data_IF_206606010562
#
_entry.id   IF_206606010562
#
_cell.length_a   1.000
_cell.length_b   1.000
_cell.length_c   1.000
_cell.angle_alpha   90.00
_cell.angle_beta   90.00
_cell.angle_gamma   90.00
#
_symmetry.space_group_name_H-M   'P 1'
#
loop_
_entity.id
_entity.type
_entity.pdbx_description
1 polymer ?
#
# COMPACT_ATOMS: atom_id res chain seq x y z
N UNK A 1 -78.06 9.30 -62.48
CA UNK A 1 -78.77 8.10 -61.95
C UNK A 1 -77.69 7.62 -60.81
N UNK A 2 -79.08 7.66 -59.62
CA UNK A 2 -78.75 6.79 -58.51
C UNK A 2 -77.45 6.60 -57.88
N UNK A 3 -77.02 7.84 -56.58
CA UNK A 3 -77.72 7.73 -55.07
C UNK A 3 -77.32 6.66 -54.85
N UNK A 4 -76.71 6.38 -53.35
CA UNK A 4 -76.56 5.80 -51.85
C UNK A 4 -75.01 5.62 -51.48
N UNK A 5 -75.23 6.25 -50.41
CA UNK A 5 -74.49 5.80 -49.50
C UNK A 5 -75.51 5.34 -47.84
N UNK A 6 -75.37 4.96 -47.25
CA UNK A 6 -74.24 4.69 -46.00
C UNK A 6 -73.97 3.09 -45.39
N UNK A 7 -72.91 2.76 -44.97
CA UNK A 7 -73.19 1.66 -43.96
C UNK A 7 -71.85 2.10 -42.72
N UNK A 8 -72.40 2.55 -41.65
CA UNK A 8 -72.01 2.77 -41.02
C UNK A 8 -71.99 1.64 -39.73
N UNK A 9 -70.77 0.96 -38.77
CA UNK A 9 -70.65 0.03 -38.40
C UNK A 9 -69.58 0.66 -37.08
N UNK A 10 -70.32 0.99 -35.88
CA UNK A 10 -69.94 1.22 -34.75
C UNK A 10 -68.89 -0.13 -34.34
N UNK A 11 -68.23 -0.66 -33.78
CA UNK A 11 -67.93 -1.35 -32.63
C UNK A 11 -66.85 -0.87 -31.27
N UNK A 12 -67.22 -1.04 -30.64
CA UNK A 12 -66.64 0.30 -29.28
C UNK A 12 -65.63 -1.24 -28.50
N UNK A 13 -64.19 -0.82 -28.12
CA UNK A 13 -63.12 -1.96 -27.94
C UNK A 13 -62.48 -1.37 -27.41
N UNK A 14 -62.35 -0.78 -26.05
CA UNK A 14 -60.96 -0.63 -25.32
C UNK A 14 -59.89 0.00 -25.49
N UNK A 15 -59.69 1.24 -25.34
CA UNK A 15 -58.60 1.73 -25.39
C UNK A 15 -57.01 0.58 -24.70
N UNK A 16 -56.59 -0.02 -25.14
CA UNK A 16 -55.36 -0.30 -24.81
C UNK A 16 -54.25 0.73 -25.25
N UNK A 17 -54.04 1.79 -24.47
CA UNK A 17 -53.01 2.76 -24.80
C UNK A 17 -51.58 1.77 -24.74
N UNK A 18 -51.29 1.61 -26.07
CA UNK A 18 -50.03 1.57 -26.42
C UNK A 18 -48.88 2.41 -26.62
N UNK A 19 -48.20 2.79 -25.06
CA UNK A 19 -47.28 3.42 -25.18
C UNK A 19 -45.79 2.85 -25.84
N UNK A 20 -46.05 3.43 -27.25
CA UNK A 20 -45.17 3.58 -28.05
C UNK A 20 -43.89 4.05 -27.55
N UNK A 21 -42.92 3.58 -26.34
CA UNK A 21 -41.81 3.87 -25.98
C UNK A 21 -40.46 3.76 -27.66
N UNK A 22 -41.34 4.96 -28.01
CA UNK A 22 -39.98 5.46 -28.88
C UNK A 22 -38.36 5.10 -28.30
N UNK A 23 -37.95 4.25 -27.90
CA UNK A 23 -36.49 3.57 -28.15
C UNK A 23 -36.01 4.07 -29.07
N UNK A 24 -35.59 5.73 -29.18
CA UNK A 24 -34.85 6.33 -29.44
C UNK A 24 -33.68 5.40 -29.88
N UNK A 25 -33.09 4.31 -30.54
CA UNK A 25 -31.84 3.60 -31.17
C UNK A 25 -30.99 4.59 -31.94
N UNK A 26 -31.11 5.73 -31.30
CA UNK A 26 -29.68 6.51 -31.76
C UNK A 26 -28.77 5.76 -31.55
N UNK A 27 -28.48 5.01 -33.12
CA UNK A 27 -27.07 4.35 -33.80
C UNK A 27 -27.18 6.09 -34.29
N UNK A 28 -25.85 6.20 -33.37
CA UNK A 28 -25.04 7.37 -33.82
C UNK A 28 -24.01 6.27 -34.29
N UNK A 29 -23.97 5.70 -35.51
CA UNK A 29 -22.67 5.43 -36.22
C UNK A 29 -21.76 6.77 -36.36
N UNK A 30 -21.52 7.11 -34.87
CA UNK A 30 -19.99 8.08 -35.20
C UNK A 30 -19.05 6.73 -35.30
N UNK A 31 -18.20 6.90 -36.44
CA UNK A 31 -16.82 6.44 -36.65
C UNK A 31 -15.88 6.53 -36.29
N UNK A 32 -16.17 7.06 -34.59
CA UNK A 32 -15.24 7.27 -33.75
C UNK A 32 -14.66 6.24 -32.35
N UNK A 33 -13.27 5.59 -32.93
CA UNK A 33 -12.34 5.41 -32.23
C UNK A 33 -12.37 3.97 -30.90
N UNK A 34 -13.31 4.11 -30.63
CA UNK A 34 -13.54 3.28 -29.25
C UNK A 34 -12.88 2.10 -28.67
N UNK A 35 -11.47 2.47 -28.96
CA UNK A 35 -10.48 1.06 -28.48
C UNK A 35 -10.50 0.39 -27.08
N UNK A 36 -10.24 -0.46 -27.26
CA UNK A 36 -9.95 -1.63 -25.88
C UNK A 36 -8.50 -1.71 -25.64
N UNK A 37 -8.18 -0.90 -24.29
CA UNK A 37 -6.60 -1.25 -23.84
C UNK A 37 -6.17 -3.04 -24.24
N UNK A 38 -5.13 -3.07 -24.39
CA UNK A 38 -4.18 -3.91 -24.74
C UNK A 38 -3.83 -4.71 -23.69
N UNK A 39 -3.89 -6.10 -23.68
CA UNK A 39 -3.54 -6.86 -22.65
C UNK A 39 -2.08 -6.44 -22.35
N UNK A 40 -0.73 -6.69 -23.30
CA UNK A 40 0.46 -6.34 -22.83
C UNK A 40 0.68 -5.30 -22.11
N UNK A 41 0.34 -3.99 -21.99
CA UNK A 41 0.47 -3.38 -21.42
C UNK A 41 -0.44 -3.23 -20.15
N UNK A 42 -1.61 -3.66 -20.18
CA UNK A 42 -2.05 -4.02 -18.66
C UNK A 42 -1.52 -4.99 -17.97
N UNK A 43 -0.96 -6.17 -18.51
CA UNK A 43 0.10 -6.95 -17.38
C UNK A 43 1.41 -6.49 -17.11
N UNK A 44 1.79 -5.12 -17.56
CA UNK A 44 2.83 -4.65 -17.15
C UNK A 44 2.80 -3.60 -15.68
N UNK A 45 1.62 -3.19 -15.84
CA UNK A 45 0.90 -2.39 -15.04
C UNK A 45 0.51 -3.22 -13.86
N UNK A 46 -0.23 -4.49 -14.22
CA UNK A 46 -0.39 -5.43 -13.27
C UNK A 46 0.81 -5.70 -12.45
N UNK A 47 1.94 -6.12 -12.83
CA UNK A 47 3.48 -5.93 -12.44
C UNK A 47 4.01 -5.09 -11.83
N UNK A 48 3.68 -3.82 -12.32
CA UNK A 48 4.06 -2.72 -11.52
C UNK A 48 3.44 -2.78 -10.01
N UNK A 49 2.00 -2.90 -10.29
CA UNK A 49 0.80 -3.46 -9.13
C UNK A 49 1.11 -3.80 -8.18
N UNK A 50 1.80 -5.36 -8.79
CA UNK A 50 2.67 -6.25 -7.36
C UNK A 50 3.47 -5.89 -6.74
N UNK A 51 4.99 -4.88 -7.46
CA UNK A 51 5.49 -3.83 -6.11
C UNK A 51 4.90 -3.45 -5.13
N UNK A 52 4.10 -2.11 -5.31
CA UNK A 52 3.32 -1.89 -4.44
C UNK A 52 2.70 -2.59 -3.71
N UNK A 53 2.00 -3.83 -3.64
CA UNK A 53 0.95 -4.75 -2.83
C UNK A 53 2.48 -5.41 -2.33
N UNK A 54 3.83 -5.55 -2.73
CA UNK A 54 4.59 -6.25 -1.65
C UNK A 54 5.55 -5.48 -0.27
N UNK A 55 5.08 -3.85 -0.41
CA UNK A 55 5.51 -3.02 0.56
C UNK A 55 4.92 -3.76 1.79
N UNK A 56 3.78 -3.62 2.05
CA UNK A 56 3.28 -4.83 3.61
C UNK A 56 4.52 -5.74 4.03
N UNK A 57 4.54 -6.63 2.89
CA UNK A 57 5.16 -7.99 3.66
C UNK A 57 6.83 -7.32 3.92
N UNK A 58 7.06 -6.55 2.78
CA UNK A 58 8.21 -5.65 2.83
C UNK A 58 8.68 -4.81 4.34
N UNK A 59 7.37 -4.06 4.94
CA UNK A 59 7.47 -3.82 6.01
C UNK A 59 7.59 -4.36 7.27
N UNK A 60 6.69 -5.62 7.25
CA UNK A 60 6.73 -6.53 8.52
C UNK A 60 8.03 -7.24 8.49
N UNK A 61 8.80 -7.53 7.67
CA UNK A 61 10.06 -8.10 7.21
C UNK A 61 11.61 -6.92 7.94
N UNK A 62 10.92 -5.69 7.59
CA UNK A 62 11.95 -4.90 8.17
C UNK A 62 11.76 -4.80 10.02
N UNK A 63 10.24 -4.86 10.44
CA UNK A 63 10.05 -4.52 11.80
C UNK A 63 10.04 -5.93 12.03
N UNK A 64 10.55 -6.78 11.85
CA UNK A 64 10.64 -8.18 12.26
C UNK A 64 11.79 -8.17 12.84
N UNK A 65 12.47 -8.18 11.52
CA UNK A 65 14.24 -7.90 11.86
C UNK A 65 14.55 -7.04 12.97
N UNK A 66 14.54 -6.07 12.78
CA UNK A 66 14.31 -4.72 14.02
C UNK A 66 14.03 -5.49 15.72
N UNK A 67 12.81 -5.70 15.82
CA UNK A 67 12.68 -6.44 16.93
C UNK A 67 13.49 -7.68 17.74
N UNK A 68 14.03 -8.67 16.46
CA UNK A 68 14.44 -9.59 16.47
C UNK A 68 15.87 -9.20 17.31
N UNK A 69 16.16 -7.90 16.82
CA UNK A 69 17.41 -7.34 17.68
C UNK A 69 17.52 -6.63 18.84
N UNK A 70 16.49 -6.07 18.98
CA UNK A 70 16.08 -5.89 20.47
C UNK A 70 15.95 -7.12 21.57
N UNK A 71 15.31 -7.94 21.51
CA UNK A 71 15.11 -8.96 22.17
C UNK A 71 16.18 -10.01 21.91
N UNK A 72 17.05 -10.55 21.11
CA UNK A 72 18.08 -10.82 21.32
C UNK A 72 19.21 -9.58 22.44
N UNK A 73 19.06 -8.97 22.14
CA UNK A 73 20.22 -7.87 23.30
C UNK A 73 19.32 -8.09 24.28
N UNK A 74 18.31 -8.11 24.59
CA UNK A 74 17.66 -8.49 25.87
C UNK A 74 17.60 -9.85 26.57
N UNK A 75 17.93 -10.81 26.21
CA UNK A 75 18.57 -12.15 26.49
C UNK A 75 19.81 -11.71 26.77
N UNK A 76 20.85 -11.27 26.10
CA UNK A 76 22.29 -11.00 26.73
C UNK A 76 22.35 -10.21 27.40
N UNK A 77 21.33 -8.99 27.79
CA UNK A 77 21.40 -8.92 29.30
C UNK A 77 21.21 -9.27 30.59
N UNK A 78 20.03 -10.42 30.44
CA UNK A 78 19.89 -11.32 31.26
C UNK A 78 20.92 -12.12 31.37
N UNK A 79 21.45 -12.84 30.40
CA UNK A 79 22.53 -13.41 30.62
C UNK A 79 24.25 -13.23 30.94
N UNK A 80 24.17 -11.81 30.81
CA UNK A 80 25.42 -11.07 31.93
C UNK A 80 24.92 -10.53 32.88
N UNK A 81 23.65 -10.55 33.20
CA UNK A 81 22.72 -10.53 35.51
C UNK A 81 23.33 -11.94 35.80
N UNK A 82 22.89 -13.11 34.98
CA UNK A 82 23.45 -13.92 35.60
C UNK A 82 24.84 -14.67 36.22
N UNK A 83 25.41 -14.38 34.77
CA UNK A 83 26.67 -14.93 35.63
C UNK A 83 27.32 -13.91 36.49
N UNK A 84 26.67 -12.29 36.87
CA UNK A 84 27.47 -11.55 38.01
C UNK A 84 26.73 -11.93 39.16
N UNK A 85 25.65 -12.81 39.43
CA UNK A 85 24.43 -13.06 40.55
C UNK A 85 24.86 -14.39 40.74
N UNK A 86 25.58 -15.27 40.11
CA UNK A 86 26.21 -16.67 39.99
C UNK A 86 27.67 -17.02 40.77
N UNK A 87 28.28 -15.16 41.29
CA UNK A 87 29.50 -15.17 41.32
C UNK A 87 30.64 -15.99 40.53
N UNK A 88 30.21 -16.22 39.63
CA UNK A 88 31.22 -16.96 38.38
C UNK A 88 32.70 -16.04 37.97
N UNK A 89 32.23 -14.68 38.09
CA UNK A 89 33.23 -13.40 37.36
C UNK A 89 32.68 -12.52 38.65
N UNK A 90 33.78 -12.69 39.63
CA UNK A 90 33.57 -11.23 40.87
C UNK A 90 33.79 -9.87 39.89
N UNK A 91 32.27 -9.25 40.05
CA UNK A 91 32.33 -8.01 39.55
C UNK A 91 32.61 -7.09 38.96
N UNK A 92 33.45 -7.46 37.51
CA UNK A 92 34.20 -7.00 36.96
C UNK A 92 33.98 -6.02 35.81
N UNK A 93 34.67 -4.99 35.90
CA UNK A 93 33.99 -3.45 35.47
C UNK A 93 33.56 -3.54 34.10
N UNK A 94 34.24 -4.31 33.35
CA UNK A 94 34.28 -4.61 32.07
C UNK A 94 33.00 -5.15 31.86
N UNK A 95 32.16 -6.17 32.44
CA UNK A 95 30.81 -6.58 32.21
C UNK A 95 29.59 -5.60 32.36
N UNK A 96 30.28 -4.65 33.63
CA UNK A 96 29.25 -3.89 34.03
C UNK A 96 29.06 -2.50 32.55
N UNK A 97 30.35 -2.35 32.32
CA UNK A 97 30.84 -1.44 31.08
C UNK A 97 29.47 -2.16 29.54
N UNK A 98 29.64 -3.18 29.61
CA UNK A 98 28.98 -3.96 28.60
C UNK A 98 27.55 -4.15 28.91
N UNK A 99 27.39 -4.94 30.34
CA UNK A 99 25.68 -4.48 30.43
C UNK A 99 25.16 -2.79 30.32
N UNK A 100 26.04 -1.75 30.67
CA UNK A 100 25.14 -0.73 30.57
C UNK A 100 24.92 -0.28 28.91
N UNK A 101 26.24 -0.70 28.35
CA UNK A 101 26.27 -0.88 26.41
C UNK A 101 25.18 -1.42 25.94
N UNK A 102 24.78 -2.98 26.44
CA UNK A 102 23.49 -3.35 25.91
C UNK A 102 22.08 -2.55 26.41
N UNK A 103 21.94 -2.23 27.43
CA UNK A 103 21.01 -1.25 28.10
C UNK A 103 20.24 -0.30 27.50
N UNK A 104 21.75 0.93 27.24
CA UNK A 104 21.37 1.64 26.67
C UNK A 104 21.33 1.84 24.72
N UNK A 105 22.10 0.70 24.39
CA UNK A 105 21.80 0.43 23.05
C UNK A 105 20.27 -0.04 22.89
N UNK A 106 19.82 -1.13 24.03
CA UNK A 106 18.14 -1.38 23.84
C UNK A 106 17.30 -0.49 23.75
N UNK A 107 17.55 0.15 24.86
CA UNK A 107 16.53 1.70 25.08
C UNK A 107 16.96 2.57 23.75
N UNK A 108 17.69 2.71 23.13
CA UNK A 108 18.10 3.55 22.21
C UNK A 108 17.40 3.11 20.95
N UNK A 109 17.08 1.59 20.75
CA UNK A 109 16.27 0.81 19.27
C UNK A 109 14.95 0.96 19.93
N UNK A 110 14.41 0.88 21.08
CA UNK A 110 13.16 0.70 21.43
C UNK A 110 12.53 2.18 20.91
N UNK A 111 13.36 3.26 21.62
CA UNK A 111 13.28 4.63 21.67
C UNK A 111 12.71 4.84 20.06
N UNK A 112 13.73 4.64 18.37
CA UNK A 112 13.81 4.54 17.79
C UNK A 112 12.68 3.65 17.12
N UNK A 113 12.19 2.18 17.65
CA UNK A 113 11.02 1.99 17.33
C UNK A 113 9.99 2.41 17.56
N UNK A 114 9.52 3.31 18.53
CA UNK A 114 8.81 3.87 18.78
C UNK A 114 8.40 5.15 18.30
N UNK A 115 9.41 5.88 17.73
CA UNK A 115 9.45 7.23 17.19
C UNK A 115 9.22 6.93 15.37
N UNK A 116 9.51 5.90 14.68
CA UNK A 116 9.36 5.29 13.43
C UNK A 116 7.85 4.44 13.36
N UNK A 117 7.37 4.53 14.67
CA UNK A 117 6.29 3.17 14.47
C UNK A 117 4.98 3.90 13.30
N UNK A 118 4.82 4.90 13.48
CA UNK A 118 4.09 5.62 12.46
C UNK A 118 4.38 5.55 10.96
N UNK A 119 5.45 5.81 10.57
CA UNK A 119 6.26 5.39 9.24
C UNK A 119 6.32 3.98 9.19
N UNK A 120 5.97 3.34 10.11
CA UNK A 120 5.79 1.82 9.74
C UNK A 120 4.45 1.00 9.15
N UNK A 121 3.42 2.08 9.92
CA UNK A 121 2.17 1.85 9.41
C UNK A 121 1.85 2.87 8.02
N UNK A 122 2.38 3.64 7.93
CA UNK A 122 1.54 4.69 6.85
C UNK A 122 2.36 4.35 5.31
N UNK A 123 3.66 3.90 5.43
CA UNK A 123 4.58 3.52 4.36
C UNK A 123 3.88 2.68 3.46
N UNK A 124 3.51 1.34 4.20
CA UNK A 124 3.31 0.34 3.44
C UNK A 124 1.48 0.49 3.05
N UNK A 125 0.78 0.97 3.71
CA UNK A 125 -0.22 1.61 3.52
C UNK A 125 -0.48 3.07 2.49
N UNK A 126 0.25 3.79 2.55
CA UNK A 126 0.30 4.75 1.28
C UNK A 126 0.65 3.78 0.01
N UNK A 127 1.43 2.91 0.07
CA UNK A 127 1.51 2.01 -1.35
C UNK A 127 0.03 1.32 -1.60
N UNK A 128 -0.12 0.69 -0.32
CA UNK A 128 -1.49 -0.51 -0.60
C UNK A 128 -2.86 0.68 -1.10
N UNK A 129 -2.99 1.67 -0.55
CA UNK A 129 -3.93 2.22 -1.04
C UNK A 129 -3.83 2.95 -2.96
N UNK A 130 -2.62 3.45 -3.25
CA UNK A 130 -2.19 3.26 -4.53
C UNK A 130 -2.45 1.78 -5.42
N UNK A 131 -1.56 1.01 -4.90
CA UNK A 131 -2.14 -0.43 -5.20
C UNK A 131 -3.86 -0.33 -5.48
N UNK A 132 -4.66 -0.49 -4.74
CA UNK A 132 -6.44 -0.39 -4.94
C UNK A 132 -7.05 0.52 -5.70
N UNK A 133 -6.04 1.80 -6.02
CA UNK A 133 -6.70 2.48 -7.18
C UNK A 133 -6.09 1.69 -8.69
N UNK A 134 -5.37 1.18 -8.66
CA UNK A 134 -4.79 0.68 -10.08
C UNK A 134 -5.52 -0.90 -9.91
N UNK A 135 -5.81 -1.56 -8.93
CA UNK A 135 -6.86 -3.06 -9.08
C UNK A 135 -8.81 -2.30 -9.44
N UNK A 136 -8.89 -1.23 -8.98
CA UNK A 136 -10.19 -0.91 -9.09
C UNK A 136 -10.06 -1.07 -10.95
N UNK A 137 -9.15 0.23 -11.46
CA UNK A 137 -9.27 0.51 -12.81
C UNK A 137 -9.07 -0.68 -13.47
N UNK A 138 -8.02 -1.88 -13.34
CA UNK A 138 -8.16 -2.87 -14.17
C UNK A 138 -9.06 -3.63 -13.97
N UNK A 139 -9.64 -3.85 -12.44
CA UNK A 139 -11.06 -4.86 -12.11
C UNK A 139 -12.14 -4.22 -13.02
N UNK A 140 -12.69 -2.98 -12.98
CA UNK A 140 -13.66 -2.18 -13.89
C UNK A 140 -13.39 -2.40 -15.67
N UNK A 141 -12.18 -2.12 -15.82
CA UNK A 141 -11.84 -2.34 -17.66
C UNK A 141 -11.77 -3.78 -17.60
N UNK A 142 -11.67 -4.82 -16.71
CA UNK A 142 -11.86 -6.47 -16.73
C UNK A 142 -13.34 -6.57 -17.11
N UNK A 143 -14.13 -6.21 -15.69
CA UNK A 143 -15.54 -6.73 -16.13
C UNK A 143 -16.18 -5.45 -17.10
N UNK A 144 -16.04 -4.66 -17.93
CA UNK A 144 -16.19 -4.40 -18.68
C UNK A 144 -15.89 -5.26 -20.34
N UNK A 145 -16.75 -6.04 -19.95
CA UNK A 145 -16.75 -7.18 -21.32
C UNK A 145 -18.07 -7.48 -21.58
N UNK A 146 -18.58 -7.66 -23.41
CA UNK A 146 -19.71 -7.88 -23.77
C UNK A 146 -19.46 -9.02 -25.25
N UNK A 147 -19.98 -9.46 -25.49
CA UNK A 147 -19.66 -10.43 -26.80
C UNK A 147 -18.79 -9.31 -27.97
N UNK A 148 -18.96 -8.71 -28.23
CA UNK A 148 -18.35 -8.06 -29.24
C UNK A 148 -17.90 -6.69 -28.85
N UNK A 149 -17.88 -5.93 -27.65
CA UNK A 149 -17.64 -4.66 -26.99
C UNK A 149 -16.75 -4.79 -25.73
N UNK A 150 -15.40 -4.69 -25.53
CA UNK A 150 -14.94 -4.97 -24.74
C UNK A 150 -13.90 -3.69 -24.21
N UNK A 151 -13.12 -3.51 -23.09
CA UNK A 151 -12.29 -2.82 -22.52
C UNK A 151 -10.66 -3.19 -22.66
N UNK A 152 -10.43 -4.64 -22.47
CA UNK A 152 -9.05 -5.23 -22.39
C UNK A 152 -9.43 -6.20 -23.61
N UNK A 153 -8.47 -5.96 -24.42
CA UNK A 153 -7.94 -6.79 -25.64
C UNK A 153 -7.09 -7.48 -25.45
N UNK A 154 -7.37 -9.36 -25.91
CA UNK A 154 -5.87 -9.95 -25.77
C UNK A 154 -5.89 -10.69 -27.48
N UNK A 155 -5.17 -9.56 -28.33
CA UNK A 155 -5.40 -9.61 -29.77
C UNK A 155 -6.59 -9.34 -30.24
N UNK A 156 -7.19 -10.01 -30.70
CA UNK A 156 -8.58 -9.66 -31.75
C UNK A 156 -9.92 -9.58 -30.86
N UNK A 157 -9.43 -10.08 -29.63
CA UNK A 157 -10.65 -10.95 -28.77
C UNK A 157 -10.52 -10.18 -27.21
N UNK A 158 -11.56 -10.21 -26.82
CA UNK A 158 -11.40 -9.67 -25.13
C UNK A 158 -10.61 -10.87 -24.51
N UNK A 159 -10.33 -10.21 -23.51
CA UNK A 159 -9.55 -10.82 -22.54
C UNK A 159 -10.38 -12.04 -21.10
N UNK A 160 -10.43 -13.22 -21.38
CA UNK A 160 -10.83 -14.01 -21.17
C UNK A 160 -9.46 -14.30 -19.64
N UNK A 161 -10.08 -14.33 -18.51
CA UNK A 161 -9.03 -14.61 -17.75
C UNK A 161 -8.85 -16.54 -17.04
N UNK A 162 -10.24 -17.02 -17.93
CA UNK A 162 -9.97 -18.35 -17.26
C UNK A 162 -8.82 -19.21 -18.70
N UNK A 163 -8.21 -18.67 -19.67
CA UNK A 163 -7.04 -19.36 -20.10
C UNK A 163 -5.85 -19.34 -19.23
N UNK A 164 -5.87 -17.64 -18.58
CA UNK A 164 -4.61 -17.56 -18.14
C UNK A 164 -4.64 -16.43 -17.41
N UNK A 165 -4.07 -16.46 -16.42
CA UNK A 165 -4.15 -14.73 -15.50
C UNK A 165 -2.78 -14.14 -15.60
N UNK A 166 -3.31 -13.38 -17.16
CA UNK A 166 -1.95 -12.18 -17.79
C UNK A 166 -2.60 -11.18 -16.84
N UNK A 167 -2.94 -10.92 -16.04
CA UNK A 167 -3.28 -9.71 -14.75
C UNK A 167 -2.61 -10.33 -13.70
N UNK A 168 -2.30 -10.65 -13.69
CA UNK A 168 -0.99 -11.22 -12.37
C UNK A 168 -0.53 -9.93 -11.39
N UNK A 169 -0.99 -9.80 -10.28
CA UNK A 169 -0.58 -8.73 -9.44
C UNK A 169 -1.72 -7.99 -9.33
N UNK A 170 -2.67 -7.80 -10.61
CA UNK A 170 -4.02 -7.13 -10.36
C UNK A 170 -4.88 -7.63 -10.04
N UNK A 171 -5.26 -9.16 -10.77
CA UNK A 171 -6.24 -10.03 -10.24
C UNK A 171 -5.56 -11.64 -10.07
N UNK A 172 -6.28 -12.15 -8.97
CA UNK A 172 -5.59 -13.59 -8.49
C UNK A 172 -6.09 -14.86 -9.89
N UNK A 173 -5.28 -15.66 -9.33
CA UNK A 173 -5.93 -17.39 -10.53
C UNK A 173 -7.65 -17.38 -10.23
N UNK A 174 -8.48 -16.81 -9.97
CA UNK A 174 -9.78 -17.00 -9.62
C UNK A 174 -10.48 -15.74 -10.48
N UNK A 175 -9.35 -14.68 -10.71
CA UNK A 175 -10.34 -13.55 -11.63
C UNK A 175 -10.55 -12.61 -11.12
N UNK A 176 -10.44 -12.62 -9.48
CA UNK A 176 -10.87 -11.59 -8.38
C UNK A 176 -9.68 -10.77 -8.08
N UNK A 177 -9.74 -9.33 -7.28
CA UNK A 177 -8.74 -8.69 -7.15
C UNK A 177 -7.64 -9.14 -6.22
N UNK A 178 -6.65 -9.28 -6.72
CA UNK A 178 -5.32 -10.02 -6.04
C UNK A 178 -5.63 -8.95 -4.55
N UNK A 179 -4.95 -10.22 -3.83
CA UNK A 179 -4.61 -9.59 -2.44
C UNK A 179 -3.15 -9.16 -2.11
N UNK A 180 -2.40 -8.41 -1.66
CA UNK A 180 -1.06 -8.55 -0.91
C UNK A 180 -0.80 -9.93 -0.39
N UNK A 181 0.15 -10.49 -0.11
CA UNK A 181 1.01 -11.55 0.57
C UNK A 181 0.94 -11.30 2.08
N UNK A 182 0.80 -12.26 2.87
CA UNK A 182 1.25 -12.19 4.44
C UNK A 182 2.55 -12.63 4.71
N UNK A 183 3.17 -13.27 3.93
CA UNK A 183 4.16 -13.82 4.23
C UNK A 183 5.62 -12.36 3.80
N UNK A 184 6.27 -12.35 4.92
CA UNK A 184 7.21 -11.43 4.80
C UNK A 184 8.16 -11.51 3.83
N UNK A 185 8.50 -10.14 3.31
CA UNK A 185 9.53 -10.44 2.34
C UNK A 185 10.95 -9.60 2.60
N UNK A 186 12.01 -10.67 2.37
CA UNK A 186 12.95 -10.37 3.27
C UNK A 186 13.85 -9.51 1.67
N UNK A 187 13.46 -9.09 0.06
CA UNK A 187 13.91 -8.58 -0.63
C UNK A 187 13.51 -7.69 -1.03
N UNK A 188 14.57 -6.37 -0.89
CA UNK A 188 13.98 -5.18 -1.52
C UNK A 188 13.35 -4.64 -2.79
N UNK A 189 12.48 -3.81 -2.73
CA UNK A 189 11.06 -3.70 -3.80
C UNK A 189 11.49 -2.99 -4.67
N UNK A 190 11.81 -2.77 -6.39
CA UNK A 190 12.00 -2.47 -7.13
C UNK A 190 11.54 -1.61 -8.05
N UNK A 191 10.50 -0.58 -7.56
CA UNK A 191 9.46 0.11 -8.29
C UNK A 191 9.73 0.67 -8.76
N UNK A 192 11.24 1.32 -8.96
CA UNK A 192 11.33 2.06 -10.61
C UNK A 192 11.44 1.52 -11.89
N UNK A 193 12.26 -0.26 -11.40
CA UNK A 193 12.07 -1.46 -12.50
C UNK A 193 10.91 -1.45 -13.10
N UNK A 194 9.87 -2.06 -12.63
CA UNK A 194 8.47 -2.21 -12.71
C UNK A 194 8.06 -1.12 -13.19
N UNK A 195 7.77 -0.04 -12.52
CA UNK A 195 7.52 1.20 -12.78
C UNK A 195 7.39 1.84 -14.64
N UNK A 196 9.00 1.87 -14.86
CA UNK A 196 9.29 1.76 -16.13
C UNK A 196 9.12 1.25 -17.27
N UNK A 197 9.19 -0.37 -16.70
CA UNK A 197 8.50 -1.22 -17.62
C UNK A 197 7.43 -0.97 -17.89
N UNK A 198 6.15 -0.47 -16.80
CA UNK A 198 5.13 -0.52 -17.40
C UNK A 198 4.67 0.79 -18.08
N UNK A 199 5.78 1.82 -18.08
CA UNK A 199 5.77 3.29 -19.13
C UNK A 199 6.42 3.41 -20.30
N UNK A 200 6.72 1.95 -20.68
CA UNK A 200 8.41 2.02 -21.57
C UNK A 200 8.04 1.67 -23.00
N UNK A 201 6.71 1.05 -23.12
CA UNK A 201 6.51 0.63 -24.34
C UNK A 201 5.05 0.98 -25.53
N UNK A 202 5.05 2.30 -26.18
CA UNK A 202 4.05 2.78 -27.16
C UNK A 202 3.51 2.11 -27.34
N UNK A 203 3.72 0.76 -28.75
CA UNK A 203 2.66 0.08 -28.58
C UNK A 203 2.11 -1.01 -27.63
N UNK A 204 1.83 -1.55 -26.66
CA UNK A 204 1.44 -2.12 -25.26
C UNK A 204 0.42 -0.89 -25.06
N UNK A 205 0.91 0.53 -25.11
CA UNK A 205 -0.16 1.56 -24.32
C UNK A 205 -0.94 2.14 -25.37
N UNK A 206 -1.30 1.57 -26.85
CA UNK A 206 -2.07 2.16 -27.51
C UNK A 206 -3.70 1.15 -27.29
N UNK A 207 -3.91 1.69 -27.90
CA UNK A 207 -5.86 0.90 -28.03
C UNK A 207 -5.61 0.05 -28.96
N UNK A 208 -6.61 -1.16 -28.90
CA UNK A 208 -6.79 -1.96 -30.23
C UNK A 208 -8.08 -1.26 -30.83
N UNK A 209 -8.09 -1.05 -32.11
CA UNK A 209 -9.09 -0.58 -32.93
C UNK A 209 -10.22 -1.51 -32.80
N UNK A 210 -11.67 -0.99 -32.93
CA UNK A 210 -13.08 -1.16 -32.92
C UNK A 210 -13.69 -2.10 -31.99
N UNK A 211 -13.07 -1.97 -30.93
CA UNK A 211 -13.29 -2.80 -29.81
C UNK A 211 -14.25 -1.97 -28.57
N UNK A 212 -15.26 -0.83 -29.35
CA UNK A 212 -16.11 -0.23 -28.55
C UNK A 212 -16.78 0.12 -26.86
N UNK A 213 -14.91 -0.07 -26.53
CA UNK A 213 -14.98 0.24 -24.77
C UNK A 213 -15.40 2.07 -24.90
N UNK A 214 -16.29 1.60 -23.82
CA UNK A 214 -16.52 2.97 -23.54
C UNK A 214 -15.79 4.31 -22.58
N UNK A 215 -15.04 2.96 -21.62
CA UNK A 215 -14.03 3.45 -20.46
C UNK A 215 -13.13 4.32 -21.18
N UNK A 216 -12.74 4.28 -22.38
CA UNK A 216 -11.88 4.55 -22.61
C UNK A 216 -11.62 6.35 -23.32
N UNK A 217 -12.92 6.65 -23.71
CA UNK A 217 -13.36 7.74 -24.48
C UNK A 217 -14.42 8.38 -23.98
N UNK A 218 -15.02 9.81 -24.09
CA UNK A 218 -15.97 10.31 -23.48
C UNK A 218 -16.19 11.99 -24.88
N UNK A 219 -17.28 12.31 -24.83
CA UNK A 219 -17.84 13.23 -25.46
C UNK A 219 -18.12 12.55 -26.81
N UNK A 220 -18.19 13.85 -27.80
CA UNK A 220 -19.03 13.10 -29.20
C UNK A 220 -18.91 12.11 -29.89
N UNK A 221 -17.74 11.15 -29.51
CA UNK A 221 -17.70 9.81 -30.17
C UNK A 221 -17.83 8.88 -28.81
N UNK A 222 -17.88 9.22 -27.37
CA UNK A 222 -17.88 8.19 -26.35
C UNK A 222 -19.38 8.34 -25.56
N UNK A 223 -20.15 9.36 -25.59
CA UNK A 223 -21.56 9.34 -24.88
C UNK A 223 -21.00 10.68 -23.92
N UNK A 224 -21.99 11.25 -23.38
CA UNK A 224 -22.09 12.10 -22.18
C UNK A 224 -21.86 11.49 -20.95
N UNK A 225 -21.33 10.30 -20.89
CA UNK A 225 -21.67 9.83 -19.47
C UNK A 225 -20.43 10.55 -18.36
N UNK A 226 -19.52 10.93 -18.76
CA UNK A 226 -18.55 12.02 -17.91
C UNK A 226 -18.52 13.76 -18.43
N UNK A 227 -20.02 13.68 -19.11
CA UNK A 227 -19.86 15.37 -19.34
C UNK A 227 -20.47 16.04 -18.42
N UNK A 228 -20.64 17.12 -17.71
CA UNK A 228 -21.41 18.05 -17.19
C UNK A 228 -21.81 19.23 -17.39
N UNK A 229 -22.96 19.83 -18.01
CA UNK A 229 -22.97 20.94 -18.39
C UNK A 229 -21.97 21.84 -19.63
N UNK A 230 -21.88 20.57 -20.46
CA UNK A 230 -20.84 20.45 -21.84
C UNK A 230 -19.27 20.66 -21.67
N UNK A 231 -18.93 20.94 -20.59
CA UNK A 231 -17.63 20.93 -19.75
C UNK A 231 -17.19 19.47 -19.58
N UNK A 232 -16.03 19.07 -20.26
CA UNK A 232 -15.99 17.84 -20.56
C UNK A 232 -14.11 17.57 -20.26
N UNK A 233 -14.23 17.29 -18.69
CA UNK A 233 -13.00 17.13 -17.70
C UNK A 233 -12.44 15.63 -18.32
N UNK A 234 -11.00 15.96 -18.00
CA UNK A 234 -10.28 14.61 -18.49
C UNK A 234 -10.47 13.53 -17.06
N UNK A 235 -10.89 12.58 -17.28
CA UNK A 235 -11.16 11.53 -16.34
C UNK A 235 -9.65 11.02 -16.10
N UNK A 236 -9.19 10.36 -14.93
CA UNK A 236 -8.10 9.66 -14.46
C UNK A 236 -8.45 8.52 -14.03
N UNK A 237 -7.55 6.94 -14.19
CA UNK A 237 -7.80 5.70 -14.07
C UNK A 237 -6.42 5.49 -12.88
N UNK A 238 -6.67 4.87 -12.32
CA UNK A 238 -5.18 4.51 -11.72
C UNK A 238 -4.55 4.94 -10.95
N UNK A 239 -4.57 5.87 -10.56
CA UNK A 239 -4.56 7.48 -9.42
C UNK A 239 -3.81 8.12 -10.78
N UNK A 240 -3.93 7.86 -11.61
CA UNK A 240 -3.32 9.34 -12.56
C UNK A 240 -2.63 8.23 -13.95
N UNK A 241 -2.35 6.84 -13.69
CA UNK A 241 -1.70 6.32 -14.65
C UNK A 241 -2.64 6.36 -16.23
N UNK A 242 -3.40 6.27 -16.27
CA UNK A 242 -4.02 6.42 -17.31
C UNK A 242 -5.45 7.45 -17.10
N UNK A 243 -5.39 8.47 -18.67
CA UNK A 243 -6.19 9.42 -18.60
C UNK A 243 -6.57 9.25 -20.11
N UNK A 244 -8.48 9.76 -19.64
CA UNK A 244 -9.46 9.79 -20.85
C UNK A 244 -9.65 11.56 -21.18
N UNK A 245 -8.92 11.75 -22.80
CA UNK A 245 -8.80 13.20 -22.60
C UNK A 245 -10.59 13.43 -22.98
N UNK A 246 -10.66 14.77 -22.76
CA UNK A 246 -11.84 15.50 -23.26
C UNK A 246 -11.82 15.71 -24.53
N UNK A 247 -12.96 15.06 -25.53
CA UNK A 247 -12.90 15.09 -26.96
C UNK A 247 -11.81 14.29 -27.56
N UNK A 248 -11.24 13.37 -26.91
CA UNK A 248 -10.19 12.38 -27.31
C UNK A 248 -10.42 11.65 -27.94
N UNK A 249 -9.60 11.37 -29.20
CA UNK A 249 -9.83 10.09 -30.00
C UNK A 249 -9.62 8.39 -29.17
N UNK A 250 -9.40 7.34 -29.85
CA UNK A 250 -8.61 6.31 -29.07
C UNK A 250 -8.00 6.28 -28.40
N UNK A 251 -7.65 5.73 -27.33
CA UNK A 251 -6.17 6.23 -26.66
C UNK A 251 -5.05 5.65 -26.76
N UNK A 252 -4.24 6.54 -26.76
CA UNK A 252 -2.82 6.67 -27.49
C UNK A 252 -1.96 6.71 -26.13
N UNK A 253 -0.31 6.23 -26.49
CA UNK A 253 0.66 6.76 -25.44
C UNK A 253 0.25 7.95 -24.66
N UNK A 254 -0.12 9.16 -25.29
CA UNK A 254 -0.30 10.47 -24.93
C UNK A 254 -1.02 10.14 -23.50
N UNK A 255 -2.29 9.49 -24.08
CA UNK A 255 -3.51 9.04 -22.37
C UNK A 255 -2.70 8.42 -21.57
N UNK A 256 -1.34 7.95 -21.17
CA UNK A 256 -0.84 7.46 -20.45
C UNK A 256 0.59 9.04 -20.12
N UNK A 257 -0.02 9.56 -19.03
CA UNK A 257 0.71 10.85 -18.14
C UNK A 257 2.23 10.47 -17.73
N UNK A 258 2.40 9.12 -17.57
CA UNK A 258 4.24 8.94 -17.41
C UNK A 258 4.58 8.15 -17.85
N UNK A 259 3.92 8.29 -19.67
CA UNK A 259 4.77 7.59 -20.67
C UNK A 259 6.16 8.16 -20.69
N UNK A 260 7.37 7.17 -21.10
CA UNK A 260 8.54 7.24 -20.89
C UNK A 260 9.60 7.65 -19.73
N UNK A 261 8.75 7.96 -18.45
CA UNK A 261 9.21 8.32 -17.21
C UNK A 261 9.83 6.83 -16.94
N UNK A 262 11.10 6.98 -16.40
CA UNK A 262 12.08 5.82 -16.10
C UNK A 262 12.16 5.90 -14.53
N UNK A 263 11.47 6.91 -13.58
CA UNK A 263 11.64 6.76 -11.95
C UNK A 263 10.06 6.75 -11.72
N UNK A 264 9.32 7.06 -10.26
CA UNK A 264 8.34 7.37 -10.02
C UNK A 264 8.61 8.76 -9.18
N UNK A 265 9.40 9.25 -9.59
CA UNK A 265 9.69 10.51 -8.87
C UNK A 265 9.06 11.50 -10.15
N UNK A 266 8.20 12.34 -9.20
CA UNK A 266 7.47 13.61 -9.46
C UNK A 266 6.37 13.01 -10.36
N UNK A 267 5.81 11.97 -9.82
CA UNK A 267 4.32 10.85 -9.97
C UNK A 267 3.43 10.84 -8.85
N UNK A 268 2.27 10.35 -9.02
CA UNK A 268 1.20 10.33 -8.04
C UNK A 268 1.69 9.31 -6.94
N UNK A 269 2.46 8.80 -7.16
CA UNK A 269 2.81 7.54 -6.89
C UNK A 269 4.28 7.63 -5.88
N UNK A 270 5.19 8.44 -6.41
CA UNK A 270 6.33 9.28 -5.43
C UNK A 270 6.22 8.80 -4.06
N UNK A 271 5.33 9.31 -2.91
CA UNK A 271 5.17 9.22 -1.41
C UNK A 271 4.86 7.70 -1.13
N UNK A 272 4.75 6.68 -2.11
CA UNK A 272 4.56 5.34 -1.84
C UNK A 272 6.39 5.30 -1.46
N UNK A 273 6.90 5.02 -2.55
CA UNK A 273 8.45 4.92 -2.96
C UNK A 273 9.34 5.75 -1.60
N UNK A 274 9.18 7.02 -1.48
CA UNK A 274 9.84 7.79 -0.64
C UNK A 274 9.62 7.50 0.80
N UNK A 275 8.67 7.02 1.18
CA UNK A 275 8.15 6.62 2.91
C UNK A 275 8.81 5.49 2.92
N UNK A 276 8.60 4.10 2.15
CA UNK A 276 9.14 3.07 2.19
C UNK A 276 10.77 3.21 2.21
N UNK A 277 11.23 4.00 1.78
CA UNK A 277 12.69 4.13 1.87
C UNK A 277 13.16 4.82 3.09
N UNK A 278 12.20 5.62 3.58
CA UNK A 278 12.08 6.33 4.86
C UNK A 278 12.41 5.05 6.10
N UNK A 279 11.18 4.45 5.98
CA UNK A 279 10.78 3.05 6.62
C UNK A 279 12.61 2.27 6.74
N UNK A 280 13.00 2.01 5.62
CA UNK A 280 14.26 1.38 5.43
C UNK A 280 15.41 1.49 5.59
N UNK A 281 15.90 3.35 5.68
CA UNK A 281 16.87 4.23 6.37
C UNK A 281 16.80 4.10 8.03
N UNK A 282 15.08 3.78 8.88
CA UNK A 282 15.16 3.83 10.09
C UNK A 282 15.46 2.80 10.48
N UNK A 283 14.75 2.27 10.16
CA UNK A 283 14.60 0.34 10.44
C UNK A 283 15.37 -0.95 10.00
N UNK A 284 15.58 -0.73 8.34
CA UNK A 284 16.59 -1.55 8.25
C UNK A 284 17.68 -2.29 8.28
N UNK A 285 18.40 -2.02 8.92
CA UNK A 285 19.63 -1.78 9.86
C UNK A 285 20.09 -1.64 10.98
N UNK A 286 20.06 -2.86 12.01
CA UNK A 286 20.54 -2.24 13.44
C UNK A 286 21.49 -1.24 13.61
N UNK A 287 21.69 -0.86 15.06
CA UNK A 287 22.75 0.38 14.86
C UNK A 287 24.35 -0.43 14.49
N UNK A 288 25.22 -0.74 14.47
CA UNK A 288 26.65 -1.12 14.38
C UNK A 288 27.04 -1.61 15.93
N UNK A 289 26.84 -1.18 16.64
CA UNK A 289 27.03 -0.93 18.22
C UNK A 289 26.26 -2.41 18.63
N UNK A 290 24.89 -2.48 18.10
CA UNK A 290 23.62 -3.80 18.09
C UNK A 290 24.24 -4.81 17.70
N UNK A 291 24.87 -4.47 16.62
CA UNK A 291 25.86 -5.96 15.84
C UNK A 291 26.84 -6.27 16.73
N UNK A 292 27.85 -5.38 17.25
CA UNK A 292 28.57 -5.59 17.80
C UNK A 292 28.61 -6.37 18.98
N UNK A 293 27.59 -6.04 20.05
CA UNK A 293 26.89 -6.59 21.36
C UNK A 293 26.80 -8.35 21.13
N UNK A 294 26.01 -8.20 20.19
CA UNK A 294 25.11 -9.60 19.53
C UNK A 294 26.38 -10.67 19.15
N UNK A 295 27.49 -10.11 19.06
CA UNK A 295 28.54 -11.08 18.89
C UNK A 295 29.15 -11.70 19.69
N UNK A 296 28.56 -11.19 21.33
CA UNK A 296 29.13 -12.31 22.51
C UNK A 296 28.03 -13.65 22.58
N UNK A 297 27.24 -13.35 22.07
CA UNK A 297 25.78 -13.82 22.00
C UNK A 297 26.23 -15.82 21.64
N UNK A 298 27.10 -15.67 20.60
CA UNK A 298 27.88 -16.40 19.65
C UNK A 298 29.21 -17.24 20.50
N UNK A 299 29.59 -16.36 21.42
CA UNK A 299 31.08 -16.67 22.03
C UNK A 299 31.06 -17.56 23.57
N UNK A 300 29.41 -18.24 23.67
CA UNK A 300 29.52 -18.96 24.67
C UNK A 300 29.13 -20.30 24.96
N UNK A 301 29.63 -21.10 25.18
CA UNK A 301 30.49 -21.24 26.63
C UNK A 301 31.74 -21.45 26.39
N UNK A 302 32.52 -20.20 26.88
CA UNK A 302 34.77 -19.55 27.17
C UNK A 302 33.99 -18.30 27.13
N UNK A 303 33.03 -17.74 28.54
CA UNK A 303 33.65 -17.06 29.79
C UNK A 303 34.33 -17.73 30.30
N UNK A 304 35.33 -18.66 30.00
CA UNK A 304 36.67 -18.96 31.19
C UNK A 304 37.74 -18.06 31.24
N UNK A 305 37.80 -17.09 32.10
CA UNK A 305 39.04 -16.04 32.70
C UNK A 305 39.57 -15.29 31.42
N UNK A 306 39.52 -15.71 30.16
CA UNK A 306 40.34 -14.49 29.25
C UNK A 306 39.00 -14.42 28.06
N UNK A 307 38.24 -13.88 28.42
CA UNK A 307 37.58 -12.78 27.20
C UNK A 307 38.17 -12.04 26.49
N UNK A 308 39.13 -12.24 25.41
CA UNK A 308 40.34 -11.30 24.85
C UNK A 308 38.82 -10.12 24.18
N UNK A 309 38.75 -9.29 24.79
CA UNK A 309 37.64 -8.22 24.10
C UNK A 309 38.67 -7.48 23.03
N UNK A 310 38.02 -7.07 21.83
CA UNK A 310 38.49 -6.73 20.25
C UNK A 310 38.67 -5.08 20.53
N UNK A 311 39.75 -4.57 20.26
CA UNK A 311 40.50 -3.09 20.75
C UNK A 311 38.95 -2.02 20.36
N UNK A 312 38.22 -2.39 19.70
CA UNK A 312 37.40 -1.05 19.23
C UNK A 312 36.29 -1.00 20.32
N UNK A 313 35.77 -1.92 21.19
CA UNK A 313 35.33 -1.60 22.60
C UNK A 313 36.20 -0.76 23.92
N UNK A 314 37.45 -0.68 23.88
CA UNK A 314 37.88 -0.38 24.15
C UNK A 314 38.39 1.62 24.49
N UNK A 315 37.88 1.97 23.37
CA UNK A 315 37.57 3.03 22.91
C UNK A 315 36.35 4.04 23.35
N UNK A 316 35.07 3.12 23.99
CA UNK A 316 34.16 3.14 25.07
C UNK A 316 34.71 4.60 26.53
N UNK A 317 35.87 3.74 26.82
CA UNK A 317 36.29 4.07 27.99
C UNK A 317 37.14 5.62 28.02
N UNK A 318 37.38 6.07 26.76
CA UNK A 318 38.65 6.84 26.74
C UNK A 318 37.75 8.16 27.06
N UNK A 319 36.23 8.14 26.69
CA UNK A 319 35.45 9.97 27.07
C UNK A 319 35.67 10.41 28.49
N UNK A 320 36.99 10.59 28.72
CA UNK A 320 37.28 11.46 29.70
C UNK A 320 36.00 12.42 30.43
N UNK A 321 35.38 11.58 32.03
CA UNK A 321 34.49 12.48 32.04
C UNK A 321 35.15 14.26 32.54
N UNK A 322 34.63 15.34 31.98
CA UNK A 322 34.06 16.25 32.72
C UNK A 322 35.10 16.81 34.17
N UNK A 323 36.00 16.55 34.23
CA UNK A 323 36.72 17.03 35.66
C UNK A 323 35.33 18.20 36.27
N UNK A 324 34.74 18.38 36.79
CA UNK A 324 34.30 19.29 37.49
C UNK A 324 33.67 18.79 39.04
N UNK A 325 34.22 18.38 40.01
CA UNK A 325 34.44 18.21 41.22
C UNK A 325 33.21 19.30 42.13
N UNK A 326 31.99 19.02 42.40
CA UNK A 326 31.99 19.88 43.81
C UNK A 326 30.54 18.85 43.65
N UNK A 327 31.32 18.21 45.26
CA UNK A 327 30.19 17.83 46.21
C UNK A 327 29.18 18.56 46.65
N UNK A 328 27.93 18.17 46.10
CA UNK A 328 26.66 18.17 46.93
C UNK A 328 26.12 17.07 47.89
N UNK A 329 26.47 17.19 48.61
CA UNK A 329 25.72 16.34 50.63
C UNK A 329 24.01 15.85 49.80
N UNK A 330 24.12 14.80 49.67
CA UNK A 330 22.73 14.44 49.19
C UNK A 330 22.53 13.66 51.05
N UNK A 331 22.07 14.86 51.48
CA UNK A 331 21.17 14.51 52.57
C UNK A 331 19.62 15.13 52.55
N UNK A 332 19.01 13.99 52.71
CA UNK A 332 17.05 14.42 53.07
C UNK A 332 16.45 14.17 51.45
N UNK A 333 16.19 13.63 51.02
CA UNK A 333 14.43 13.33 50.89
C UNK A 333 13.99 11.93 51.39
N UNK A 334 13.25 12.17 52.66
CA UNK A 334 11.91 11.07 53.00
C UNK A 334 11.20 11.29 52.02
N UNK A 335 9.87 10.88 51.24
CA UNK A 335 8.53 10.97 51.44
C UNK A 335 8.42 9.72 51.57
N UNK A 336 6.62 9.71 52.74
CA UNK A 336 5.79 8.49 53.07
C UNK A 336 5.26 7.86 51.43
N UNK A 337 4.74 6.81 52.24
CA UNK A 337 3.45 6.44 51.28
C UNK A 337 2.34 6.38 52.34
N UNK A 338 1.18 7.13 51.45
CA UNK A 338 -0.34 7.31 52.09
C UNK A 338 -0.87 7.31 50.88
N UNK A 339 -2.17 6.61 51.17
CA UNK A 339 -3.44 5.70 50.16
C UNK A 339 -4.20 6.72 50.12
N UNK A 340 -4.89 6.61 48.66
CA UNK A 340 -6.58 7.00 48.83
C UNK A 340 -7.08 7.92 49.46
N UNK A 341 -8.33 8.56 48.43
CA UNK A 341 -10.24 8.66 48.53
C UNK A 341 -10.49 10.01 48.50
N UNK A 342 -11.38 9.60 46.58
CA UNK A 342 -12.96 10.27 46.50
C UNK A 342 -12.99 11.77 46.37
N UNK A 343 -13.94 12.06 45.89
CA UNK A 343 -14.90 11.65 44.60
C UNK A 343 -16.10 13.59 44.84
N UNK A 344 -16.52 13.55 43.83
CA UNK A 344 -16.89 14.64 43.46
C UNK A 344 -17.44 15.08 41.55
N UNK A 345 -17.96 14.46 41.02
CA UNK A 345 -19.65 14.21 40.62
C UNK A 345 -20.18 15.75 39.72
N UNK A 346 -20.60 15.49 38.43
CA UNK A 346 -21.52 16.56 38.32
C UNK A 346 -21.70 15.97 36.95
N UNK A 347 -23.19 15.27 36.45
CA UNK A 347 -23.53 14.57 35.95
C UNK A 347 -24.75 15.48 34.38
N UNK A 348 -25.68 14.99 33.64
CA UNK A 348 -25.52 14.08 32.81
C UNK A 348 -26.59 14.68 31.35
N UNK A 349 -26.29 14.40 30.40
CA UNK A 349 -27.59 14.09 29.16
C UNK A 349 -26.72 13.59 27.67
N UNK A 350 -27.17 12.65 27.00
CA UNK A 350 -28.39 12.12 26.85
C UNK A 350 -28.19 10.82 25.57
N UNK A 351 -28.46 9.58 26.29
CA UNK A 351 -28.38 8.51 25.13
C UNK A 351 -29.29 8.46 23.97
N UNK A 352 -28.76 7.78 23.12
CA UNK A 352 -29.41 7.16 21.88
C UNK A 352 -28.75 5.80 21.52
N UNK A 353 -29.92 4.74 21.61
CA UNK A 353 -29.66 3.44 21.40
C UNK A 353 -29.67 3.32 19.94
N UNK A 354 -28.75 2.21 20.06
CA UNK A 354 -28.95 1.42 18.57
C UNK A 354 -28.16 -0.28 18.79
N UNK A 355 -29.40 -1.28 19.19
CA UNK A 355 -29.64 -2.63 19.33
C UNK A 355 -28.91 -3.08 17.57
N UNK A 356 -28.42 -4.27 18.33
CA UNK A 356 -27.77 -5.24 17.21
C UNK A 356 -28.88 -6.30 17.65
N UNK A 357 -29.93 -6.76 16.67
CA UNK A 357 -30.34 -8.22 16.42
C UNK A 357 -30.02 -8.60 15.25
N UNK A 358 -29.23 -9.72 15.94
CA UNK A 358 -29.09 -11.42 14.99
C UNK A 358 -30.77 -11.55 14.46
N UNK A 359 -30.74 -12.85 13.55
CA UNK A 359 -31.66 -13.73 12.94
C UNK A 359 -32.68 -13.14 11.41
N UNK A 360 -32.37 -13.66 10.77
CA UNK A 360 -32.71 -14.83 9.52
C UNK A 360 -31.87 -14.81 8.90
#
# INVERSE_FOLDING_TARGET
MKKNRPGTAMLNGTAAKLIYLVVSVFANTATGHKGALKISGMTKICNFNSELKRSAPRAAAVLSSYVDVIQRLQILDGDMQMLVTEDHINGSEWLQIISLAVKTTTAAMIKTLHTNAATAVYAPATCNLFAGRVDDFVGIFKAAIGTTNYCIADSANAYNHQTKNKLGGCLDDHGKQATFDEQALETPINYDTAFRSAMSTDADLQTTDSKNCLLTQHGTNGGTAYAENAQEKDTRWGNGLFKVAANGAAATHTDWPHYGKQTLDGTEFSPCKAKMNQLEQELGEAPQLATQLLRLETKQPKITDKLQIPNHFSTLTTRKPPTTSKRHNFNSYKRPWHLCGTAANTKPRERENFSLRQNH
#
